data_IF_128961339613
#
_entry.id   IF_128961339613
#
_cell.length_a   1.000
_cell.length_b   1.000
_cell.length_c   1.000
_cell.angle_alpha   90.00
_cell.angle_beta   90.00
_cell.angle_gamma   90.00
#
_symmetry.space_group_name_H-M   'P 1'
#
loop_
_entity.id
_entity.type
_entity.pdbx_description
1 polymer ?
#
# COMPACT_ATOMS: atom_id res chain seq x y z
N UNK A 1 -16.61 -23.32 -23.15
CA UNK A 1 -17.33 -22.22 -22.90
C UNK A 1 -16.08 -21.84 -21.56
N UNK A 2 -15.37 -20.57 -22.07
CA UNK A 2 -15.00 -20.07 -20.85
C UNK A 2 -14.29 -18.63 -21.94
N UNK A 3 -15.87 -17.84 -21.92
CA UNK A 3 -15.09 -16.43 -22.14
C UNK A 3 -14.37 -16.15 -21.42
N UNK A 4 -13.04 -15.91 -21.62
CA UNK A 4 -11.78 -14.72 -20.78
C UNK A 4 -12.43 -13.29 -20.69
N UNK A 5 -12.72 -13.18 -19.49
CA UNK A 5 -13.29 -12.02 -18.81
C UNK A 5 -11.67 -11.04 -18.88
N UNK A 6 -12.03 -10.12 -19.83
CA UNK A 6 -10.90 -9.35 -20.12
C UNK A 6 -10.95 -8.61 -18.99
N UNK A 7 -10.13 -8.57 -17.61
CA UNK A 7 -10.51 -8.05 -17.04
C UNK A 7 -9.89 -6.55 -16.57
N UNK A 8 -10.78 -5.30 -16.92
CA UNK A 8 -10.54 -4.22 -16.91
C UNK A 8 -9.12 -3.72 -15.32
N UNK A 9 -8.11 -3.23 -16.53
CA UNK A 9 -6.89 -2.76 -15.29
C UNK A 9 -7.54 -1.68 -14.56
N UNK A 10 -6.97 -1.87 -13.33
CA UNK A 10 -7.52 -0.65 -12.34
C UNK A 10 -6.46 0.33 -12.52
N UNK A 11 -7.52 1.76 -12.71
CA UNK A 11 -6.66 2.94 -12.50
C UNK A 11 -6.40 3.24 -11.26
N UNK A 12 -4.83 3.42 -11.14
CA UNK A 12 -4.21 4.26 -10.13
C UNK A 12 -4.53 5.35 -9.53
N UNK A 13 -4.61 5.86 -8.65
CA UNK A 13 -4.61 7.03 -7.67
C UNK A 13 -4.20 6.99 -6.30
N UNK A 14 -4.05 8.27 -6.23
CA UNK A 14 -3.08 8.39 -4.70
C UNK A 14 -3.79 7.38 -3.49
N UNK A 15 -5.04 7.26 -3.73
CA UNK A 15 -6.31 6.50 -2.42
C UNK A 15 -5.66 4.95 -2.45
N UNK A 16 -5.65 4.43 -3.75
CA UNK A 16 -5.60 3.20 -4.37
C UNK A 16 -4.56 2.57 -4.49
N UNK A 17 -3.37 3.69 -4.34
CA UNK A 17 -2.07 2.97 -4.98
C UNK A 17 -1.46 1.60 -3.72
N UNK A 18 -1.98 1.86 -2.50
CA UNK A 18 -1.63 0.98 -1.93
C UNK A 18 -2.39 -0.24 -1.32
N UNK A 19 -2.99 -0.39 -2.31
CA UNK A 19 -4.71 -1.34 -2.46
C UNK A 19 -4.24 -2.70 -2.56
N UNK A 20 -4.77 -3.86 -1.95
CA UNK A 20 -4.68 -5.26 -2.45
C UNK A 20 -4.53 -5.62 -4.11
N UNK A 21 -5.70 -4.74 -4.39
CA UNK A 21 -6.32 -5.39 -5.66
C UNK A 21 -4.90 -4.29 -6.60
N UNK A 22 -4.35 -3.54 -6.41
CA UNK A 22 -2.94 -2.21 -7.07
C UNK A 22 -1.81 -3.70 -6.85
N UNK A 23 -1.82 -3.95 -5.90
CA UNK A 23 -0.43 -4.76 -5.11
C UNK A 23 -0.44 -6.10 -6.18
N UNK A 24 -1.94 -6.91 -6.51
CA UNK A 24 -1.86 -8.21 -7.24
C UNK A 24 -1.40 -7.82 -8.82
N UNK A 25 -2.46 -6.29 -9.34
CA UNK A 25 -2.16 -6.46 -10.55
C UNK A 25 -0.81 -5.58 -10.95
N UNK A 26 -0.30 -5.05 -10.16
CA UNK A 26 1.58 -3.84 -10.25
C UNK A 26 2.54 -4.28 -9.40
N UNK A 27 3.28 -5.04 -9.97
CA UNK A 27 4.24 -5.61 -9.66
C UNK A 27 5.60 -4.13 -9.16
N UNK A 28 5.31 -3.72 -7.63
CA UNK A 28 5.99 -2.61 -7.22
C UNK A 28 7.83 -2.86 -6.66
N UNK A 29 8.58 -1.99 -6.13
CA UNK A 29 9.78 -2.09 -5.87
C UNK A 29 9.91 -2.88 -4.58
N UNK A 30 8.47 -2.30 -3.73
CA UNK A 30 8.77 -2.98 -2.29
C UNK A 30 8.80 -4.35 -2.32
N UNK A 31 7.49 -4.68 -3.28
CA UNK A 31 7.24 -5.96 -3.67
C UNK A 31 8.15 -7.09 -3.70
N UNK A 32 9.24 -6.32 -4.68
CA UNK A 32 10.26 -6.95 -5.28
C UNK A 32 11.35 -7.34 -4.38
N UNK A 33 11.39 -6.46 -3.20
CA UNK A 33 12.42 -6.30 -2.22
C UNK A 33 11.81 -7.50 -1.11
N UNK A 34 10.62 -7.34 -0.86
CA UNK A 34 9.62 -8.49 -0.06
C UNK A 34 9.82 -9.93 -0.62
N UNK A 35 9.70 -9.62 -2.14
CA UNK A 35 10.23 -11.54 -2.57
C UNK A 35 11.71 -11.71 -2.63
N UNK A 36 12.17 -10.81 -2.20
CA UNK A 36 13.22 -11.74 -2.31
C UNK A 36 14.05 -11.82 -0.55
N UNK A 37 13.22 -11.36 0.19
CA UNK A 37 13.28 -11.65 1.61
C UNK A 37 12.68 -12.65 1.91
N UNK A 38 11.58 -12.95 1.39
CA UNK A 38 10.60 -13.78 1.69
C UNK A 38 9.54 -14.56 0.64
N UNK A 39 9.73 -15.38 0.00
CA UNK A 39 8.57 -15.48 -1.06
C UNK A 39 6.90 -15.84 -0.31
N UNK A 40 7.37 -16.45 0.68
CA UNK A 40 5.71 -16.95 0.74
C UNK A 40 5.29 -15.99 1.66
N UNK A 41 6.12 -15.23 2.48
CA UNK A 41 5.41 -14.32 3.15
C UNK A 41 4.66 -13.33 2.55
N UNK A 42 5.14 -12.72 1.21
CA UNK A 42 4.76 -11.83 -0.03
C UNK A 42 3.60 -12.16 -0.30
N UNK A 43 3.56 -13.70 -0.62
CA UNK A 43 2.61 -14.21 -1.49
C UNK A 43 1.70 -14.23 -0.27
N UNK A 44 1.44 -14.38 0.88
CA UNK A 44 0.72 -14.44 1.88
C UNK A 44 0.06 -13.22 2.20
N UNK A 45 0.70 -11.90 1.79
CA UNK A 45 0.15 -10.57 1.84
C UNK A 45 -0.56 -10.42 0.65
N UNK A 46 -0.24 -11.20 -0.20
CA UNK A 46 -1.04 -10.83 -2.12
C UNK A 46 -2.18 -11.50 -1.56
N UNK A 47 -2.04 -12.62 -1.21
CA UNK A 47 -3.52 -13.66 -0.94
C UNK A 47 -4.22 -12.56 0.30
N UNK A 48 -3.89 -12.01 1.37
CA UNK A 48 -4.84 -11.16 2.45
C UNK A 48 -4.53 -12.00 3.19
N UNK A 49 -4.17 -12.80 3.36
CA UNK A 49 -3.92 -14.13 5.07
C UNK A 49 -3.03 -13.37 5.62
N UNK A 50 -2.35 -12.54 5.67
CA UNK A 50 -1.47 -11.81 6.31
C UNK A 50 -1.21 -10.49 6.06
N UNK A 51 -1.31 -9.93 7.24
CA UNK A 51 -0.79 -8.09 7.32
C UNK A 51 0.00 -8.21 7.72
N UNK A 52 0.96 -7.34 7.88
CA UNK A 52 2.35 -6.72 8.65
C UNK A 52 1.55 -5.89 9.21
N UNK A 53 2.08 -5.80 11.15
CA UNK A 53 2.15 -4.92 11.77
C UNK A 53 2.42 -3.45 10.92
N UNK A 54 1.90 -2.57 11.20
CA UNK A 54 2.52 -0.58 11.56
C UNK A 54 3.74 -0.90 12.45
N UNK A 55 4.69 -0.13 11.69
CA UNK A 55 5.92 0.05 12.46
C UNK A 55 6.19 1.49 12.49
N UNK A 56 6.92 1.85 14.04
CA UNK A 56 6.54 3.58 14.20
C UNK A 56 7.70 4.59 13.10
N UNK A 57 8.84 3.31 12.58
CA UNK A 57 9.75 4.00 12.01
C UNK A 57 8.88 4.35 10.19
N UNK A 58 7.66 3.68 9.89
CA UNK A 58 7.18 3.98 8.35
C UNK A 58 5.89 5.08 8.93
N UNK A 59 5.56 4.93 10.25
CA UNK A 59 4.41 6.28 10.52
C UNK A 59 5.05 7.52 10.54
N UNK A 60 6.43 7.67 11.20
CA UNK A 60 7.45 8.87 11.13
C UNK A 60 7.55 9.35 10.20
N UNK A 61 7.91 7.99 9.16
CA UNK A 61 8.31 8.60 7.52
C UNK A 61 6.93 9.11 7.08
N UNK A 62 6.05 8.61 6.96
CA UNK A 62 4.65 9.14 6.30
C UNK A 62 4.02 10.59 6.90
N UNK A 63 4.39 10.59 8.13
CA UNK A 63 4.02 11.97 8.62
C UNK A 63 5.18 13.09 8.23
N UNK A 64 6.06 12.99 8.12
CA UNK A 64 7.60 13.51 7.30
C UNK A 64 7.12 13.87 5.80
N UNK A 65 6.43 13.02 4.87
CA UNK A 65 6.46 12.51 3.65
C UNK A 65 5.18 13.45 3.51
N UNK A 66 4.01 13.80 4.38
CA UNK A 66 2.47 14.18 4.22
C UNK A 66 3.22 15.88 4.31
N UNK A 67 3.49 15.57 5.53
CA UNK A 67 4.85 17.37 5.96
C UNK A 67 5.17 18.31 4.56
N UNK A 68 5.74 17.39 3.74
CA UNK A 68 6.95 17.76 2.68
C UNK A 68 5.91 17.54 1.47
N UNK A 69 4.82 17.12 1.39
CA UNK A 69 3.63 16.99 0.06
C UNK A 69 2.65 18.25 -0.21
N UNK A 70 1.77 18.76 0.52
CA UNK A 70 1.23 19.60 0.99
C UNK A 70 0.50 19.86 2.29
N UNK A 71 -0.11 21.10 2.67
CA UNK A 71 -0.81 21.64 3.62
C UNK A 71 -1.45 20.44 3.86
N UNK A 72 -2.62 20.68 2.77
CA UNK A 72 -3.60 19.63 2.51
C UNK A 72 -3.12 18.26 3.11
N UNK A 73 -2.67 17.88 2.53
CA UNK A 73 -1.82 16.31 3.21
C UNK A 73 -1.53 16.16 4.58
N UNK A 74 -0.88 16.91 5.10
CA UNK A 74 -0.29 16.99 6.09
C UNK A 74 -1.53 17.35 7.30
N UNK A 75 -2.28 18.39 6.96
CA UNK A 75 -3.54 18.19 8.07
C UNK A 75 -4.33 16.56 7.50
N UNK A 76 -5.10 16.20 6.35
CA UNK A 76 -5.54 15.39 6.22
C UNK A 76 -4.94 13.77 7.38
N UNK A 77 -3.58 14.18 6.83
CA UNK A 77 -3.09 12.63 7.81
C UNK A 77 -3.16 12.81 8.86
N UNK A 78 -2.82 13.96 9.53
CA UNK A 78 -2.71 14.39 11.26
C UNK A 78 -4.61 14.05 11.51
N UNK A 79 -5.24 14.52 10.67
CA UNK A 79 -6.98 14.01 10.80
C UNK A 79 -7.02 13.01 11.01
N UNK A 80 -6.80 11.92 10.07
CA UNK A 80 -6.91 10.42 10.25
C UNK A 80 -5.82 9.68 11.73
N UNK A 81 -5.18 10.17 12.01
CA UNK A 81 -4.40 9.96 13.25
C UNK A 81 -3.85 10.30 14.38
N UNK A 82 -4.97 11.45 15.10
CA UNK A 82 -5.36 11.97 15.72
C UNK A 82 -5.30 11.29 17.33
N UNK A 83 -5.53 9.98 17.07
CA UNK A 83 -5.68 9.36 18.02
C UNK A 83 -3.83 9.15 18.42
N UNK A 84 -2.72 9.49 17.74
CA UNK A 84 -1.72 8.73 17.56
C UNK A 84 -0.73 10.11 17.81
N UNK A 85 -1.07 11.25 17.24
CA UNK A 85 -0.41 12.40 17.21
C UNK A 85 -1.55 13.39 18.16
#
# INVERSE_FOLDING_TARGET
MTSQLQKKKIKLTSSNYHSNEADIEYFSVSQFKSFVECEAKTMAKLNGVYTESPSTALFVGSYIHAAFESEEAFQSFTEQNKNII
#
